data_IF_311696868617
#
_entry.id   IF_311696868617
#
_cell.length_a   1.000
_cell.length_b   1.000
_cell.length_c   1.000
_cell.angle_alpha   90.00
_cell.angle_beta   90.00
_cell.angle_gamma   90.00
#
_symmetry.space_group_name_H-M   'P 1'
#
loop_
_entity.id
_entity.type
_entity.pdbx_description
1 polymer ?
#
# COMPACT_ATOMS: atom_id res chain seq x y z
N UNK A 1 19.17 -9.77 -8.99
CA UNK A 1 18.78 -8.99 -10.01
C UNK A 1 18.22 -7.12 -9.39
N UNK A 2 18.33 -6.24 -9.83
CA UNK A 2 17.65 -5.36 -9.37
C UNK A 2 16.39 -5.09 -9.69
N UNK A 3 15.49 -4.95 -8.94
CA UNK A 3 14.23 -4.83 -8.46
C UNK A 3 13.54 -3.81 -9.69
N UNK A 4 12.32 -4.35 -10.40
CA UNK A 4 11.31 -3.23 -11.34
C UNK A 4 10.55 -2.59 -10.69
N UNK A 5 10.30 -1.57 -10.78
CA UNK A 5 9.44 -1.24 -10.23
C UNK A 5 8.60 -0.44 -11.52
N UNK A 6 7.31 -0.49 -11.07
CA UNK A 6 5.76 -0.14 -11.88
C UNK A 6 6.31 1.12 -13.16
N UNK A 7 6.75 2.20 -12.03
CA UNK A 7 6.66 3.69 -13.27
C UNK A 7 8.09 3.24 -14.69
N UNK A 8 8.84 2.23 -14.45
CA UNK A 8 9.59 1.62 -15.13
C UNK A 8 8.56 1.19 -16.50
N UNK A 9 7.78 0.14 -16.03
CA UNK A 9 6.97 -0.59 -17.14
C UNK A 9 5.68 0.39 -17.53
N UNK A 10 5.69 1.49 -16.80
CA UNK A 10 4.72 2.27 -17.10
C UNK A 10 5.42 3.23 -18.31
N UNK A 11 6.81 3.59 -18.50
CA UNK A 11 7.51 4.49 -19.39
C UNK A 11 7.47 3.55 -20.81
N UNK A 12 7.83 2.39 -20.34
CA UNK A 12 8.29 1.37 -21.58
C UNK A 12 7.04 1.44 -22.04
N UNK A 13 5.46 1.16 -21.67
CA UNK A 13 4.07 1.10 -22.76
C UNK A 13 3.63 2.39 -23.04
N UNK A 14 4.23 3.41 -22.30
CA UNK A 14 3.67 4.59 -22.67
C UNK A 14 4.65 4.71 -24.00
N UNK A 15 5.75 4.60 -24.26
CA UNK A 15 7.11 4.72 -24.98
C UNK A 15 6.50 3.72 -26.07
N UNK A 16 5.93 2.36 -25.95
CA UNK A 16 5.70 1.57 -27.00
C UNK A 16 4.45 1.62 -27.74
N UNK A 17 3.28 2.76 -26.85
CA UNK A 17 2.12 3.07 -27.41
C UNK A 17 2.21 3.99 -28.52
N UNK A 18 3.11 5.03 -28.10
CA UNK A 18 4.05 6.02 -29.02
C UNK A 18 4.22 5.68 -30.15
N UNK A 19 5.44 4.46 -30.37
CA UNK A 19 6.29 4.14 -31.45
C UNK A 19 6.10 2.90 -31.86
N UNK A 20 5.28 1.76 -31.64
CA UNK A 20 5.50 0.33 -31.88
C UNK A 20 3.72 -0.27 -32.16
N UNK A 21 3.72 0.29 -33.39
CA UNK A 21 2.52 0.12 -33.90
C UNK A 21 1.80 -2.10 -33.35
N UNK A 22 2.86 -2.89 -33.74
CA UNK A 22 2.74 -4.22 -33.60
C UNK A 22 2.50 -4.26 -31.53
N UNK A 23 2.88 -3.41 -30.99
CA UNK A 23 2.49 -2.99 -29.56
C UNK A 23 1.27 -2.35 -29.18
N UNK A 24 0.52 -1.59 -29.78
CA UNK A 24 -0.65 -1.15 -30.05
C UNK A 24 -1.62 -1.72 -30.47
N UNK A 25 -1.48 -2.65 -31.17
CA UNK A 25 -2.02 -3.61 -32.06
C UNK A 25 -2.60 -4.71 -31.16
N UNK A 26 -1.42 -5.39 -30.32
CA UNK A 26 -1.71 -6.42 -29.64
C UNK A 26 -2.34 -6.05 -28.35
N UNK A 27 -2.35 -4.82 -28.05
CA UNK A 27 -2.52 -4.12 -26.97
C UNK A 27 -4.11 -4.29 -27.05
N UNK A 28 -4.72 -3.60 -28.08
CA UNK A 28 -5.74 -2.97 -28.38
C UNK A 28 -6.42 -4.21 -28.64
N UNK A 29 -6.40 -5.27 -29.33
CA UNK A 29 -6.83 -6.38 -29.24
C UNK A 29 -7.09 -7.07 -28.46
N UNK A 30 -6.46 -7.11 -27.57
CA UNK A 30 -6.11 -8.00 -25.73
C UNK A 30 -7.50 -6.90 -24.94
N UNK A 31 -8.00 -6.36 -25.94
CA UNK A 31 -9.21 -4.74 -25.07
C UNK A 31 -10.36 -4.90 -25.76
N UNK A 32 -10.39 -5.99 -26.73
CA UNK A 32 -11.56 -6.63 -27.16
C UNK A 32 -12.00 -5.26 -28.12
N UNK A 33 -10.77 -4.34 -28.87
CA UNK A 33 -11.28 -3.03 -29.74
C UNK A 33 -10.52 -3.48 -30.93
N UNK A 34 -11.18 -2.83 -31.90
CA UNK A 34 -11.05 -2.89 -33.22
C UNK A 34 -9.70 -1.89 -33.28
N UNK A 35 -8.72 -2.88 -34.32
CA UNK A 35 -7.42 -2.15 -34.47
C UNK A 35 -7.35 -0.94 -35.39
N UNK A 36 -8.10 -0.30 -35.94
CA UNK A 36 -8.59 0.51 -36.57
C UNK A 36 -8.67 2.40 -35.63
N UNK A 37 -9.05 1.69 -34.01
CA UNK A 37 -8.97 2.72 -33.35
C UNK A 37 -7.62 3.27 -32.60
N UNK A 38 -6.95 4.02 -33.67
CA UNK A 38 -5.59 4.87 -33.14
C UNK A 38 -5.75 5.62 -31.87
N UNK A 39 -4.77 5.29 -30.98
CA UNK A 39 -4.36 6.16 -29.72
C UNK A 39 -3.87 7.19 -30.49
N UNK A 40 -4.53 8.07 -29.87
CA UNK A 40 -4.57 9.68 -30.24
C UNK A 40 -3.56 10.02 -28.87
N UNK A 41 -4.02 10.06 -27.69
CA UNK A 41 -3.28 10.77 -27.18
C UNK A 41 -2.87 9.76 -25.67
N UNK A 42 -1.75 10.04 -25.31
CA UNK A 42 -1.34 8.96 -24.16
C UNK A 42 -0.67 10.11 -22.92
N UNK A 43 -1.49 10.21 -21.62
CA UNK A 43 -1.04 10.56 -20.08
C UNK A 43 -0.73 9.77 -19.49
N UNK A 44 0.26 10.06 -18.59
CA UNK A 44 1.05 9.25 -17.80
C UNK A 44 0.34 10.02 -16.08
N UNK A 45 0.03 9.34 -15.14
CA UNK A 45 0.26 9.78 -13.81
C UNK A 45 -1.03 10.76 -13.65
N UNK A 46 -1.88 10.83 -14.54
CA UNK A 46 -3.45 11.77 -14.54
C UNK A 46 -4.12 11.19 -13.21
N UNK A 47 -4.92 12.54 -12.50
CA UNK A 47 -5.78 12.54 -11.48
C UNK A 47 -6.60 11.46 -11.52
N UNK A 48 -7.41 10.90 -10.36
CA UNK A 48 -8.53 10.17 -10.70
C UNK A 48 -10.05 11.20 -11.03
N UNK A 49 -10.74 10.80 -11.45
CA UNK A 49 -12.05 11.85 -11.55
C UNK A 49 -13.19 11.55 -11.03
N UNK A 50 -13.93 12.57 -10.41
CA UNK A 50 -14.94 12.14 -9.61
C UNK A 50 -14.46 13.08 -8.20
N UNK A 51 -15.23 13.17 -7.59
CA UNK A 51 -15.49 14.21 -6.13
C UNK A 51 -15.04 13.88 -5.12
N UNK A 52 -13.45 14.06 -4.80
CA UNK A 52 -13.41 13.15 -3.57
C UNK A 52 -12.06 12.29 -3.53
N UNK A 53 -11.99 11.72 -5.13
CA UNK A 53 -10.40 10.96 -5.10
C UNK A 53 -8.99 11.17 -5.19
N UNK A 54 -8.34 10.71 -4.48
CA UNK A 54 -7.43 10.88 -4.32
C UNK A 54 -6.30 9.62 -4.99
N UNK A 55 -5.16 10.20 -5.82
CA UNK A 55 -4.18 9.04 -6.14
C UNK A 55 -4.21 9.40 -8.01
N UNK A 56 -3.39 8.88 -8.32
CA UNK A 56 -3.54 8.83 -10.35
C UNK A 56 -3.19 7.25 -10.98
N UNK A 57 -3.77 7.45 -12.14
CA UNK A 57 -4.24 6.78 -13.16
C UNK A 57 -2.72 6.63 -13.72
N UNK A 58 -2.03 5.14 -13.80
CA UNK A 58 -1.13 5.09 -14.46
C UNK A 58 -0.82 5.59 -15.71
N UNK A 59 -1.64 5.19 -16.90
CA UNK A 59 -1.87 5.80 -18.41
C UNK A 59 -3.23 5.51 -18.51
N UNK A 60 -3.73 6.94 -19.12
CA UNK A 60 -4.67 7.55 -19.41
C UNK A 60 -4.52 7.56 -20.96
N UNK A 61 -5.64 7.15 -22.09
CA UNK A 61 -5.31 6.78 -23.26
C UNK A 61 -6.56 7.27 -24.02
N UNK A 62 -6.46 8.37 -25.10
CA UNK A 62 -7.71 8.57 -25.37
C UNK A 62 -7.68 8.14 -26.92
N UNK A 63 -8.05 7.79 -27.37
CA UNK A 63 -8.23 7.13 -28.67
C UNK A 63 -8.96 8.23 -29.87
N UNK A 64 -8.76 8.00 -31.18
CA UNK A 64 -9.41 8.98 -32.34
C UNK A 64 -10.82 9.32 -32.23
N UNK A 65 -11.36 8.09 -31.59
CA UNK A 65 -13.11 8.22 -31.66
C UNK A 65 -13.37 8.83 -30.38
N UNK A 66 -12.27 9.57 -29.39
CA UNK A 66 -12.62 10.38 -28.45
C UNK A 66 -12.59 8.91 -27.25
N UNK A 67 -13.00 8.47 -27.38
CA UNK A 67 -12.98 7.11 -26.21
C UNK A 67 -11.61 6.98 -25.48
N UNK A 68 -11.83 6.52 -24.23
CA UNK A 68 -10.89 6.37 -23.12
C UNK A 68 -10.49 5.34 -22.44
N UNK A 69 -9.53 4.92 -22.53
CA UNK A 69 -9.14 3.46 -21.41
C UNK A 69 -8.08 4.23 -20.53
N UNK A 70 -8.67 3.79 -19.12
CA UNK A 70 -7.57 4.11 -17.68
C UNK A 70 -7.04 3.01 -17.38
N UNK A 71 -5.66 3.00 -17.54
CA UNK A 71 -4.80 1.44 -17.49
C UNK A 71 -3.90 1.68 -16.11
N UNK A 72 -4.50 0.42 -15.22
CA UNK A 72 -3.66 0.46 -14.06
C UNK A 72 -2.57 -0.39 -14.16
N UNK A 73 -1.48 -0.09 -13.78
CA UNK A 73 0.20 -0.98 -14.33
C UNK A 73 0.41 -1.83 -12.93
N UNK A 74 0.54 -2.97 -12.95
CA UNK A 74 1.08 -3.50 -11.46
C UNK A 74 2.44 -4.68 -12.22
N UNK A 75 3.10 -4.74 -10.96
CA UNK A 75 4.31 -6.42 -10.90
C UNK A 75 3.88 -7.10 -10.04
N UNK A 76 3.93 -6.82 -8.66
CA UNK A 76 3.77 -7.59 -7.62
C UNK A 76 3.55 -6.46 -6.78
N UNK A 77 3.09 -5.67 -6.43
CA UNK A 77 2.67 -4.34 -5.41
C UNK A 77 1.22 -5.05 -4.99
N UNK A 78 0.40 -4.87 -4.14
CA UNK A 78 -1.25 -4.67 -3.51
C UNK A 78 -1.39 -3.70 -4.07
N UNK A 79 -2.60 -3.39 -4.26
CA UNK A 79 -3.66 -2.13 -4.63
C UNK A 79 -3.27 -0.88 -3.03
N UNK A 80 -2.84 0.07 -3.95
CA UNK A 80 -2.96 1.26 -2.62
C UNK A 80 -4.65 1.53 -1.82
N UNK A 81 -4.61 2.19 -0.65
CA UNK A 81 -5.63 2.24 -0.13
C UNK A 81 -5.64 3.65 -0.22
N UNK A 82 -6.64 4.90 0.05
CA UNK A 82 -6.35 6.29 0.52
C UNK A 82 -6.25 6.02 1.50
N UNK A 83 -6.40 7.47 1.88
CA UNK A 83 -6.60 7.67 3.44
C UNK A 83 -8.05 7.75 4.10
N UNK A 84 -9.20 7.65 3.09
CA UNK A 84 -10.75 7.56 3.33
C UNK A 84 -11.38 6.28 3.02
N UNK A 85 -10.18 5.57 3.31
CA UNK A 85 -10.16 3.73 2.73
C UNK A 85 -10.48 3.01 1.52
N UNK A 86 -10.34 4.24 0.32
CA UNK A 86 -10.87 3.98 -0.80
C UNK A 86 -9.91 2.90 -1.40
N UNK A 87 -10.41 1.48 -2.13
CA UNK A 87 -9.17 1.23 -2.45
C UNK A 87 -9.12 1.42 -4.15
N UNK A 88 -7.72 0.96 -4.54
CA UNK A 88 -7.22 1.82 -5.86
C UNK A 88 -8.33 0.84 -6.76
N UNK A 89 -8.66 -0.06 -6.96
CA UNK A 89 -9.81 -0.63 -7.92
C UNK A 89 -11.27 0.18 -7.87
N UNK A 90 -11.57 0.59 -6.60
CA UNK A 90 -12.90 1.19 -7.10
C UNK A 90 -12.81 2.54 -6.92
N UNK A 91 -11.51 3.39 -6.77
CA UNK A 91 -11.34 5.22 -7.73
C UNK A 91 -10.98 4.65 -9.03
N UNK A 92 -11.09 3.59 -10.00
CA UNK A 92 -11.19 3.31 -11.17
C UNK A 92 -12.55 3.05 -11.87
N UNK A 93 -12.98 2.68 -10.87
CA UNK A 93 -14.57 2.30 -11.04
C UNK A 93 -15.35 3.59 -11.44
N UNK A 94 -14.93 4.36 -10.25
CA UNK A 94 -15.56 5.64 -9.97
C UNK A 94 -15.09 6.64 -10.86
N UNK A 95 -14.14 6.42 -11.47
CA UNK A 95 -13.21 8.01 -12.92
C UNK A 95 -13.90 6.97 -14.00
N UNK A 96 -14.58 5.63 -13.97
CA UNK A 96 -14.90 5.31 -15.48
C UNK A 96 -16.33 5.58 -15.14
N UNK A 97 -17.11 5.62 -13.98
CA UNK A 97 -18.27 6.24 -13.90
C UNK A 97 -19.01 7.40 -14.27
N UNK A 98 -17.41 8.15 -14.27
CA UNK A 98 -17.68 9.94 -14.27
C UNK A 98 -17.55 10.22 -15.74
N UNK A 99 -16.46 9.21 -16.61
CA UNK A 99 -16.16 9.27 -17.67
C UNK A 99 -17.80 9.34 -17.77
N UNK A 100 -18.15 8.22 -18.00
CA UNK A 100 -19.25 7.79 -18.61
C UNK A 100 -20.33 8.86 -18.69
N UNK A 101 -20.69 9.41 -17.41
CA UNK A 101 -22.15 10.16 -17.30
C UNK A 101 -21.71 11.59 -17.86
N UNK A 102 -20.66 11.72 -18.65
CA UNK A 102 -19.86 13.20 -19.46
C UNK A 102 -20.31 12.61 -20.87
N UNK A 103 -20.86 11.39 -20.81
CA UNK A 103 -21.30 11.02 -23.12
C UNK A 103 -19.76 10.23 -23.44
N UNK A 104 -19.33 10.14 -22.57
CA UNK A 104 -17.92 9.45 -23.00
C UNK A 104 -17.98 7.70 -23.00
N UNK A 105 -17.27 7.28 -24.04
CA UNK A 105 -17.38 5.48 -23.54
C UNK A 105 -15.73 5.26 -23.26
N UNK A 106 -15.34 4.81 -21.77
CA UNK A 106 -14.53 4.65 -21.21
C UNK A 106 -14.19 3.39 -20.67
N UNK A 107 -13.20 2.76 -20.56
CA UNK A 107 -13.10 1.44 -19.79
C UNK A 107 -11.80 1.17 -18.64
N UNK A 108 -11.76 0.46 -18.27
CA UNK A 108 -10.63 0.12 -17.41
C UNK A 108 -9.81 -1.18 -17.75
N UNK A 109 -8.74 -0.69 -17.17
CA UNK A 109 -7.73 -1.99 -18.02
C UNK A 109 -6.60 -2.37 -16.75
N UNK A 110 -6.42 -3.71 -16.28
CA UNK A 110 -5.57 -3.97 -15.55
C UNK A 110 -4.65 -4.66 -16.23
N UNK A 111 -3.25 -3.79 -16.44
CA UNK A 111 -1.88 -4.58 -17.02
C UNK A 111 -1.15 -5.21 -16.40
N UNK A 112 -0.92 -6.48 -16.25
CA UNK A 112 0.13 -6.92 -14.86
C UNK A 112 0.67 -8.02 -15.90
N UNK A 113 1.77 -8.92 -15.17
CA UNK A 113 2.13 -10.32 -15.21
C UNK A 113 0.84 -11.38 -15.17
N UNK A 114 1.15 -11.93 -15.43
CA UNK A 114 -0.10 -13.11 -15.49
C UNK A 114 -0.57 -13.99 -14.24
N UNK A 115 0.61 -14.04 -13.69
CA UNK A 115 0.68 -14.56 -12.51
C UNK A 115 -0.08 -13.59 -11.39
N UNK A 116 -0.25 -11.91 -11.62
CA UNK A 116 -0.79 -11.42 -10.85
C UNK A 116 -2.26 -11.33 -11.17
N UNK A 117 -2.29 -10.85 -12.77
CA UNK A 117 -3.79 -11.01 -12.95
C UNK A 117 -4.41 -12.77 -11.85
N UNK A 118 -4.26 -13.89 -12.52
CA UNK A 118 -4.72 -14.62 -11.67
C UNK A 118 -4.46 -15.10 -10.11
N UNK A 119 -3.63 -14.46 -9.75
CA UNK A 119 -3.59 -14.25 -7.80
C UNK A 119 -4.24 -13.34 -7.71
N UNK A 120 -4.65 -12.47 -7.89
CA UNK A 120 -5.40 -11.05 -7.53
C UNK A 120 -6.81 -11.16 -7.25
N UNK A 121 -7.24 -11.02 -6.39
CA UNK A 121 -8.87 -11.00 -6.11
C UNK A 121 -9.54 -9.61 -6.53
N UNK A 122 -9.21 -8.70 -7.36
CA UNK A 122 -9.21 -7.83 -7.80
C UNK A 122 -9.54 -7.10 -9.05
N UNK A 123 -8.82 -8.46 -10.02
CA UNK A 123 -8.92 -8.57 -11.62
C UNK A 123 -9.82 -8.15 -11.75
N UNK A 124 -11.16 -9.04 -11.74
CA UNK A 124 -12.56 -8.80 -11.98
C UNK A 124 -12.85 -7.44 -11.38
N UNK A 125 -12.41 -6.64 -10.95
CA UNK A 125 -12.87 -4.97 -10.78
C UNK A 125 -12.46 -3.86 -11.81
N UNK A 126 -11.53 -4.42 -13.16
CA UNK A 126 -11.47 -4.22 -14.06
C UNK A 126 -12.17 -4.45 -15.33
N UNK A 127 -12.25 -3.26 -16.18
CA UNK A 127 -13.86 -3.90 -17.24
C UNK A 127 -12.53 -4.62 -18.82
N UNK A 128 -11.08 -4.92 -18.50
CA UNK A 128 -9.87 -5.63 -18.99
C UNK A 128 -8.87 -6.04 -18.41
N UNK A 129 -8.37 -6.91 -18.67
CA UNK A 129 -7.12 -7.21 -18.12
C UNK A 129 -6.40 -8.02 -19.08
N UNK A 130 -5.21 -7.78 -19.69
CA UNK A 130 -4.01 -7.66 -20.02
C UNK A 130 -2.62 -8.01 -19.79
N UNK A 131 -2.38 -9.48 -19.91
CA UNK A 131 -0.94 -9.82 -19.45
C UNK A 131 0.12 -9.18 -20.22
N UNK A 132 1.41 -9.13 -19.47
CA UNK A 132 2.43 -8.65 -19.99
C UNK A 132 3.39 -9.66 -21.02
N UNK A 133 3.00 -10.82 -20.56
CA UNK A 133 3.15 -12.13 -21.31
C UNK A 133 2.55 -12.27 -23.28
N UNK A 134 0.96 -11.33 -23.17
CA UNK A 134 0.47 -11.36 -24.32
C UNK A 134 1.44 -9.75 -25.00
N UNK A 135 1.95 -9.30 -24.74
CA UNK A 135 2.10 -7.91 -25.40
C UNK A 135 3.98 -8.37 -25.80
N UNK A 136 4.72 -9.22 -25.10
CA UNK A 136 5.78 -9.84 -25.22
C UNK A 136 6.19 -9.71 -26.36
N UNK A 137 5.48 -10.29 -27.34
CA UNK A 137 5.89 -10.24 -29.00
C UNK A 137 6.45 -8.72 -29.58
N UNK A 138 5.78 -7.61 -29.05
CA UNK A 138 6.08 -6.90 -30.13
C UNK A 138 7.62 -6.17 -29.24
N UNK A 139 8.28 -6.79 -28.58
CA UNK A 139 9.76 -6.07 -27.47
C UNK A 139 10.90 -6.77 -28.10
N UNK A 140 11.48 -6.08 -28.08
CA UNK A 140 13.47 -6.71 -28.62
C UNK A 140 13.90 -6.18 -27.90
N UNK A 141 15.42 -6.37 -27.72
CA UNK A 141 16.48 -5.86 -26.85
C UNK A 141 16.13 -5.37 -25.67
N UNK A 142 16.43 -4.34 -24.99
CA UNK A 142 16.57 -4.18 -23.47
C UNK A 142 15.16 -3.44 -23.06
N UNK A 143 14.29 -3.49 -24.25
CA UNK A 143 12.83 -3.33 -23.67
C UNK A 143 12.05 -4.74 -23.25
N UNK A 144 12.05 -5.91 -24.25
CA UNK A 144 12.24 -7.03 -24.13
C UNK A 144 12.77 -7.71 -22.83
N UNK A 145 14.06 -7.38 -22.61
CA UNK A 145 15.14 -7.57 -21.21
C UNK A 145 14.14 -7.12 -19.93
N UNK A 146 13.50 -6.10 -19.57
CA UNK A 146 12.89 -5.48 -18.65
C UNK A 146 11.49 -6.01 -18.74
N UNK A 147 11.04 -6.26 -19.70
CA UNK A 147 9.48 -7.31 -19.38
C UNK A 147 9.67 -8.26 -19.11
N UNK A 148 10.93 -9.12 -19.61
CA UNK A 148 10.78 -10.24 -18.95
C UNK A 148 11.91 -9.95 -17.35
N UNK A 149 11.99 -9.31 -17.04
CA UNK A 149 12.44 -9.13 -15.48
C UNK A 149 11.25 -9.14 -14.92
N UNK A 150 10.55 -8.22 -15.25
CA UNK A 150 9.30 -7.92 -14.32
C UNK A 150 8.34 -8.87 -14.30
N UNK A 151 8.10 -9.98 -15.23
CA UNK A 151 7.22 -10.99 -15.18
C UNK A 151 7.98 -11.69 -14.54
N UNK A 152 9.91 -11.86 -14.90
CA UNK A 152 9.98 -13.04 -13.73
C UNK A 152 9.72 -12.18 -12.20
N UNK A 153 10.24 -11.55 -11.80
CA UNK A 153 9.47 -10.81 -10.73
C UNK A 153 8.46 -11.34 -10.09
N UNK A 154 7.41 -10.99 -10.55
CA UNK A 154 6.00 -11.37 -10.40
C UNK A 154 5.86 -12.87 -9.98
N UNK A 155 6.80 -13.36 -10.85
CA UNK A 155 6.29 -15.41 -10.40
C UNK A 155 7.13 -15.41 -9.44
N UNK A 156 8.72 -14.65 -9.02
CA UNK A 156 9.34 -14.99 -7.89
C UNK A 156 8.72 -14.55 -6.36
N UNK A 157 8.73 -15.52 -5.83
CA UNK A 157 8.14 -15.22 -4.21
C UNK A 157 9.01 -13.73 -3.96
N UNK A 158 8.60 -12.73 -2.96
CA UNK A 158 9.29 -11.77 -2.63
C UNK A 158 10.61 -12.36 -1.25
N UNK A 159 11.06 -12.98 -1.96
CA UNK A 159 12.68 -13.05 -0.50
C UNK A 159 13.29 -11.74 -0.33
N UNK A 160 13.64 -11.67 1.25
CA UNK A 160 13.76 -10.23 1.75
C UNK A 160 15.10 -10.88 1.77
N UNK A 161 15.84 -9.50 1.45
CA UNK A 161 17.71 -9.42 1.78
C UNK A 161 18.02 -9.34 3.03
N UNK A 162 18.72 -10.14 3.94
CA UNK A 162 19.00 -10.12 5.21
C UNK A 162 19.48 -8.94 5.16
N UNK A 163 19.53 -7.85 5.92
CA UNK A 163 19.99 -6.42 6.12
C UNK A 163 20.61 -6.72 7.79
N UNK A 164 22.06 -6.94 8.04
CA UNK A 164 22.71 -7.23 8.96
C UNK A 164 22.22 -5.72 10.09
N UNK A 165 22.24 -4.33 9.77
CA UNK A 165 22.10 -3.42 10.72
C UNK A 165 20.74 -3.58 10.95
N UNK A 166 19.29 -3.72 10.38
CA UNK A 166 17.93 -3.80 10.95
C UNK A 166 18.07 -5.19 11.71
N UNK A 167 18.58 -6.03 11.10
CA UNK A 167 18.38 -7.04 12.42
C UNK A 167 19.28 -6.83 13.69
N UNK A 168 20.14 -6.28 13.73
CA UNK A 168 21.11 -6.02 14.86
C UNK A 168 19.82 -4.68 15.70
N UNK A 169 19.58 -3.52 15.16
CA UNK A 169 18.93 -2.99 15.88
C UNK A 169 16.91 -3.82 16.27
N UNK A 170 16.73 -4.43 15.70
CA UNK A 170 15.70 -4.87 15.92
C UNK A 170 15.90 -6.16 17.47
N UNK A 171 16.77 -6.38 17.12
CA UNK A 171 17.36 -7.54 18.29
C UNK A 171 17.05 -6.93 19.27
N UNK A 172 18.57 -5.57 19.86
CA UNK A 172 18.45 -4.65 20.38
C UNK A 172 17.11 -3.87 20.85
N UNK A 173 16.28 -3.66 20.24
CA UNK A 173 14.87 -3.03 20.73
C UNK A 173 14.22 -3.99 20.86
N UNK A 174 13.90 -5.46 21.07
CA UNK A 174 13.17 -6.21 21.44
C UNK A 174 13.94 -6.73 22.84
N UNK A 175 15.33 -6.54 23.00
CA UNK A 175 15.78 -6.98 24.34
C UNK A 175 15.93 -5.59 25.17
N UNK A 176 15.87 -4.66 24.93
CA UNK A 176 15.62 -3.12 25.94
C UNK A 176 14.20 -3.52 25.82
N UNK A 177 13.75 -3.33 25.46
CA UNK A 177 11.65 -3.55 25.59
C UNK A 177 11.42 -4.45 26.79
N UNK A 178 12.02 -6.00 26.26
CA UNK A 178 11.15 -7.15 27.36
C UNK A 178 12.44 -6.55 28.52
N UNK A 179 13.64 -5.84 29.12
CA UNK A 179 14.15 -5.46 30.14
C UNK A 179 12.78 -4.85 30.99
N UNK A 180 12.80 -3.63 30.61
CA UNK A 180 12.28 -2.10 30.42
C UNK A 180 10.65 -1.93 30.32
N UNK A 181 10.57 -2.57 29.29
CA UNK A 181 8.98 -2.74 29.52
C UNK A 181 7.87 -3.90 29.11
N UNK A 182 7.72 -4.77 30.36
CA UNK A 182 7.72 -6.69 29.87
C UNK A 182 6.11 -6.56 29.34
N UNK A 183 5.37 -6.20 30.21
CA UNK A 183 3.55 -5.55 29.40
C UNK A 183 4.04 -5.18 28.16
N UNK A 184 4.92 -4.96 27.30
CA UNK A 184 4.59 -4.35 25.41
C UNK A 184 5.48 -5.72 24.58
N UNK A 185 4.44 -7.12 24.99
CA UNK A 185 5.16 -7.77 24.61
C UNK A 185 5.65 -8.04 22.72
N UNK A 186 6.46 -7.50 22.33
CA UNK A 186 6.73 -7.49 20.77
C UNK A 186 6.87 -9.17 20.21
N UNK A 187 6.18 -8.65 18.99
CA UNK A 187 6.44 -10.32 17.78
C UNK A 187 7.63 -10.18 17.38
N UNK A 188 8.18 -11.77 18.00
CA UNK A 188 9.48 -11.69 17.83
C UNK A 188 9.90 -11.72 16.00
N UNK A 189 8.56 -13.01 15.38
CA UNK A 189 8.85 -13.09 13.98
C UNK A 189 7.44 -12.88 13.37
N UNK A 190 7.34 -11.78 13.21
CA UNK A 190 6.11 -10.72 12.33
C UNK A 190 5.73 -11.68 11.28
N UNK A 191 7.00 -12.02 10.36
CA UNK A 191 7.04 -11.95 9.15
C UNK A 191 6.51 -13.16 8.73
N UNK A 192 7.27 -14.02 9.78
CA UNK A 192 7.53 -15.92 9.97
C UNK A 192 8.80 -16.36 8.84
N UNK A 193 9.48 -15.39 8.58
CA UNK A 193 10.77 -16.05 7.57
C UNK A 193 11.78 -15.53 8.38
N UNK A 194 11.94 -14.25 9.88
CA UNK A 194 12.99 -14.53 10.11
C UNK A 194 13.53 -13.48 10.18
N UNK A 195 13.79 -12.92 8.94
CA UNK A 195 14.50 -12.17 7.83
C UNK A 195 13.99 -10.45 8.62
N UNK A 196 14.99 -9.65 8.61
CA UNK A 196 14.49 -8.09 8.77
C UNK A 196 15.69 -7.25 7.12
N UNK A 197 15.33 -7.37 6.15
CA UNK A 197 15.45 -6.45 5.16
C UNK A 197 15.64 -4.81 5.48
N UNK A 198 16.44 -3.64 4.56
CA UNK A 198 16.50 -2.71 4.97
C UNK A 198 15.20 -1.99 4.59
N UNK A 199 14.06 -2.12 4.38
CA UNK A 199 13.36 -1.31 4.56
C UNK A 199 12.18 -1.62 5.72
N UNK A 200 12.37 -2.93 6.25
CA UNK A 200 11.77 -3.33 7.60
C UNK A 200 11.82 -1.54 8.54
N UNK A 201 10.40 -1.63 8.80
CA UNK A 201 10.40 0.00 9.67
C UNK A 201 9.84 -0.40 10.77
N UNK A 202 8.80 -1.47 10.95
CA UNK A 202 7.61 -1.84 11.91
C UNK A 202 8.20 -2.74 13.04
N UNK A 203 7.77 -2.61 14.17
CA UNK A 203 7.55 -3.36 15.38
C UNK A 203 6.10 -3.76 15.45
N UNK A 204 5.72 -4.92 15.60
CA UNK A 204 4.92 -5.39 15.99
C UNK A 204 4.53 -5.87 17.42
N UNK A 205 3.79 -5.94 18.12
CA UNK A 205 3.01 -6.25 19.22
C UNK A 205 2.65 -7.23 19.30
N UNK A 206 2.66 -8.66 19.96
CA UNK A 206 1.72 -9.37 20.53
C UNK A 206 0.35 -9.17 21.22
N UNK A 207 -0.76 -8.83 19.77
CA UNK A 207 -1.98 -8.77 20.58
C UNK A 207 -2.45 -9.18 21.73
N UNK A 208 -2.62 -10.49 21.99
CA UNK A 208 -3.01 -11.03 23.22
C UNK A 208 -2.49 -10.85 24.66
N UNK A 209 -1.28 -11.08 24.21
CA UNK A 209 -0.31 -10.95 25.66
C UNK A 209 -0.43 -9.51 25.97
N UNK A 210 -0.93 -8.74 25.32
CA UNK A 210 -0.31 -6.74 25.32
C UNK A 210 -1.92 -6.23 25.26
N UNK A 211 -2.74 -6.44 24.88
CA UNK A 211 -4.05 -5.94 24.77
C UNK A 211 -5.48 -6.71 25.40
N UNK A 212 -6.68 -6.06 26.17
CA UNK A 212 -7.56 -6.50 26.46
C UNK A 212 -8.15 -6.54 25.24
N UNK A 213 -8.64 -7.71 25.14
CA UNK A 213 -10.04 -8.12 24.04
C UNK A 213 -11.29 -7.04 24.35
N UNK A 214 -12.11 -6.90 23.95
CA UNK A 214 -13.44 -5.87 23.77
C UNK A 214 -14.64 -6.77 23.24
N UNK A 215 -15.51 -7.01 23.45
CA UNK A 215 -16.65 -7.77 22.58
C UNK A 215 -17.02 -7.09 21.50
N UNK A 216 -17.36 -6.09 21.77
CA UNK A 216 -17.74 -4.70 20.87
C UNK A 216 -17.17 -4.01 19.89
N UNK A 217 -15.59 -4.70 20.03
CA UNK A 217 -14.97 -4.25 19.08
C UNK A 217 -14.13 -4.95 18.53
N UNK A 218 -13.53 -4.75 17.21
CA UNK A 218 -13.24 -5.17 16.05
C UNK A 218 -11.76 -5.54 16.66
N UNK A 219 -11.22 -6.82 16.76
CA UNK A 219 -10.28 -7.42 17.05
C UNK A 219 -8.52 -6.67 16.84
N UNK A 220 -8.38 -5.68 17.80
CA UNK A 220 -7.39 -4.80 17.57
C UNK A 220 -5.87 -5.54 17.08
N UNK A 221 -5.30 -4.62 16.13
CA UNK A 221 -3.99 -4.64 15.51
C UNK A 221 -3.07 -3.51 16.39
N UNK A 222 -1.78 -3.81 16.77
CA UNK A 222 -0.71 -2.64 17.74
C UNK A 222 -0.09 -2.83 16.56
N UNK A 223 1.20 -1.71 16.24
CA UNK A 223 2.42 -1.28 15.87
C UNK A 223 2.75 0.19 16.21
N UNK A 224 4.29 0.11 16.36
CA UNK A 224 5.07 1.08 16.23
C UNK A 224 5.71 0.94 15.29
N UNK A 225 5.48 1.88 14.42
CA UNK A 225 6.43 2.35 13.14
C UNK A 225 7.71 3.52 13.00
N UNK A 226 8.60 3.15 12.92
CA UNK A 226 9.90 3.72 12.68
C UNK A 226 9.93 4.96 12.05
N UNK A 227 9.24 4.84 11.05
CA UNK A 227 9.06 6.18 10.48
C UNK A 227 7.44 6.38 9.98
N UNK A 228 6.50 6.70 10.35
CA UNK A 228 5.26 7.27 9.57
C UNK A 228 5.36 8.03 8.33
N UNK A 229 4.80 7.59 7.45
CA UNK A 229 4.33 8.64 5.68
C UNK A 229 3.70 9.35 6.21
N UNK A 230 2.31 9.50 7.11
CA UNK A 230 0.98 9.55 7.82
C UNK A 230 1.23 10.29 8.78
N UNK A 231 2.64 10.28 9.03
CA UNK A 231 2.37 11.19 10.93
C UNK A 231 3.69 12.31 10.26
N UNK A 232 3.67 13.38 10.93
CA UNK A 232 4.94 14.47 10.82
C UNK A 232 6.21 14.17 11.55
N UNK A 233 6.44 13.12 12.04
CA UNK A 233 7.57 11.87 12.54
C UNK A 233 7.09 10.09 12.67
N UNK A 234 7.39 9.71 13.92
CA UNK A 234 6.97 7.94 14.05
C UNK A 234 5.86 7.99 14.53
N UNK A 235 5.31 7.08 14.82
CA UNK A 235 4.03 6.68 15.40
C UNK A 235 3.70 5.39 15.91
N UNK A 236 3.49 5.17 17.34
CA UNK A 236 2.72 3.93 17.87
C UNK A 236 1.05 4.25 17.54
N UNK A 237 0.45 2.82 17.14
CA UNK A 237 -0.89 2.68 16.90
C UNK A 237 -1.29 1.73 17.43
N UNK A 238 -2.82 1.32 17.48
CA UNK A 238 -3.89 -0.06 17.85
C UNK A 238 -4.61 0.69 16.74
N UNK A 239 -4.85 -0.22 16.05
CA UNK A 239 -5.53 -0.15 14.56
C UNK A 239 -6.91 -1.25 14.70
N UNK A 240 -8.40 -0.58 14.26
CA UNK A 240 -9.40 -1.43 14.38
C UNK A 240 -9.55 -1.77 12.65
N UNK A 241 -9.58 -2.72 12.31
CA UNK A 241 -9.96 -3.42 11.27
C UNK A 241 -11.35 -3.19 10.67
N UNK A 242 -11.50 -2.44 9.44
CA UNK A 242 -12.88 -2.13 8.84
C UNK A 242 -13.18 -1.28 9.34
N UNK A 243 -12.74 -0.55 10.19
CA UNK A 243 -13.54 0.92 10.84
C UNK A 243 -12.93 2.17 9.99
N UNK A 244 -12.03 2.36 9.22
CA UNK A 244 -11.53 3.03 8.03
C UNK A 244 -12.46 4.57 7.83
N UNK A 245 -13.60 4.24 7.39
CA UNK A 245 -14.43 5.16 7.23
C UNK A 245 -15.26 5.84 8.16
N UNK A 246 -15.00 5.51 9.64
CA UNK A 246 -15.50 6.05 10.69
C UNK A 246 -14.22 7.04 11.28
N UNK A 247 -13.28 6.78 11.44
CA UNK A 247 -12.12 8.10 11.69
C UNK A 247 -12.39 9.39 11.87
N UNK A 248 -13.73 9.72 10.52
CA UNK A 248 -13.92 11.40 10.48
C UNK A 248 -15.26 11.42 11.57
N UNK A 249 -16.08 10.47 11.99
CA UNK A 249 -17.56 10.51 13.02
C UNK A 249 -16.74 9.98 14.26
N UNK A 250 -15.99 9.45 14.47
CA UNK A 250 -15.96 8.76 15.63
C UNK A 250 -15.24 9.91 16.62
N UNK A 251 -15.55 11.10 17.96
CA UNK A 251 -15.30 12.34 18.37
C UNK A 251 -13.79 11.22 19.06
N UNK A 252 -12.66 12.10 18.90
CA UNK A 252 -11.73 11.77 20.00
C UNK A 252 -12.08 11.74 21.62
N UNK A 253 -11.74 10.76 22.06
CA UNK A 253 -12.02 10.71 23.76
C UNK A 253 -11.71 11.81 24.33
N UNK A 254 -11.67 12.57 25.60
CA UNK A 254 -10.74 13.15 26.40
C UNK A 254 -9.57 12.32 27.18
N UNK A 255 -10.09 11.41 27.41
CA UNK A 255 -8.90 10.33 28.00
C UNK A 255 -7.90 10.14 26.90
N UNK A 256 -7.96 9.82 25.71
CA UNK A 256 -7.10 9.98 24.60
C UNK A 256 -6.12 11.21 24.18
N UNK A 257 -6.86 12.34 24.31
CA UNK A 257 -6.42 13.50 23.95
C UNK A 257 -5.56 14.16 24.96
N UNK A 258 -5.27 13.29 26.69
CA UNK A 258 -4.69 13.64 27.40
C UNK A 258 -3.53 13.14 27.04
N UNK A 259 -3.62 11.90 26.46
CA UNK A 259 -2.02 11.09 26.68
C UNK A 259 -1.48 11.32 25.16
N UNK A 260 -1.93 12.38 24.69
CA UNK A 260 -1.50 13.06 23.35
C UNK A 260 -1.89 11.80 22.32
N UNK A 261 -2.47 11.31 22.40
CA UNK A 261 -3.49 10.84 21.78
C UNK A 261 -4.65 10.84 20.56
N UNK A 262 -4.72 10.43 19.06
CA UNK A 262 -5.54 10.95 18.22
C UNK A 262 -6.29 9.99 17.47
N UNK A 263 -7.76 10.22 16.56
CA UNK A 263 -7.90 9.01 15.42
C UNK A 263 -7.92 9.40 14.33
N UNK A 264 -7.36 8.98 13.47
CA UNK A 264 -6.85 9.08 12.22
C UNK A 264 -7.21 7.60 11.26
N UNK A 265 -7.99 7.99 9.76
CA UNK A 265 -7.62 6.82 9.25
C UNK A 265 -6.30 5.68 9.11
N UNK A 266 -6.42 4.85 9.10
CA UNK A 266 -4.91 3.97 9.20
C UNK A 266 -5.42 2.96 8.38
N UNK A 267 -5.20 3.39 6.56
CA UNK A 267 -6.09 2.24 5.73
C UNK A 267 -7.63 2.05 5.61
N UNK A 268 -7.73 0.90 5.40
CA UNK A 268 -8.84 0.43 6.06
C UNK A 268 -9.21 0.50 7.40
N UNK A 269 -8.39 0.60 7.83
CA UNK A 269 -8.81 0.34 9.81
C UNK A 269 -8.95 2.16 10.16
N UNK A 270 -9.39 1.89 11.79
CA UNK A 270 -9.24 3.41 12.44
C UNK A 270 -8.08 3.16 13.33
N UNK A 271 -7.33 4.19 13.36
CA UNK A 271 -6.22 4.28 13.93
C UNK A 271 -6.12 5.14 14.99
N UNK A 272 -5.91 4.42 16.21
CA UNK A 272 -5.47 4.94 17.63
C UNK A 272 -4.19 5.51 17.64
N UNK A 273 -3.85 6.95 17.82
CA UNK A 273 -1.90 7.19 17.16
C UNK A 273 -1.67 8.15 18.41
N UNK A 274 -0.51 7.43 18.89
CA UNK A 274 0.40 8.83 19.37
C UNK A 274 1.64 8.75 18.53
N UNK A 275 1.94 9.93 18.50
CA UNK A 275 3.39 10.18 17.70
C UNK A 275 4.69 10.44 18.30
N UNK A 276 5.56 9.55 18.13
CA UNK A 276 7.20 9.26 18.70
C UNK A 276 8.25 9.68 17.75
N UNK A 277 9.38 10.02 18.39
CA UNK A 277 10.60 10.38 17.56
C UNK A 277 10.55 8.96 16.23
N UNK A 278 11.09 9.63 15.18
CA UNK A 278 12.12 8.68 14.08
C UNK A 278 12.97 7.81 14.66
N UNK A 279 12.92 6.75 14.32
CA UNK A 279 13.87 5.49 14.49
C UNK A 279 14.45 5.21 12.85
N UNK A 280 15.75 5.21 12.90
CA UNK A 280 16.59 4.48 11.93
C UNK A 280 17.33 3.53 11.88
N UNK A 281 16.80 2.28 11.46
CA UNK A 281 16.83 1.23 11.49
C UNK A 281 18.04 0.45 11.05
N UNK A 282 18.79 1.62 10.64
CA UNK A 282 20.19 1.42 9.31
C UNK A 282 21.42 1.78 10.53
N UNK A 283 20.97 3.03 11.60
CA UNK A 283 21.88 3.51 12.58
C UNK A 283 22.01 2.31 14.04
N UNK A 284 22.88 2.60 15.01
CA UNK A 284 22.90 1.64 16.03
C UNK A 284 22.36 1.84 16.98
N UNK A 285 21.44 1.05 17.46
CA UNK A 285 20.34 1.23 18.57
C UNK A 285 21.12 1.85 19.73
N UNK A 286 22.24 2.08 20.25
CA UNK A 286 22.53 2.17 21.51
C UNK A 286 22.92 4.32 21.34
N UNK A 287 22.82 4.78 20.16
CA UNK A 287 22.92 6.19 19.68
C UNK A 287 21.36 6.36 19.55
N UNK A 288 20.16 5.88 19.72
CA UNK A 288 18.90 6.19 20.16
C UNK A 288 18.12 5.72 21.10
N UNK A 289 18.80 5.37 22.00
CA UNK A 289 18.26 4.76 23.25
C UNK A 289 17.25 5.64 23.99
N UNK A 290 17.69 6.80 23.82
CA UNK A 290 16.11 8.41 24.54
C UNK A 290 14.75 7.71 23.28
N UNK A 291 15.43 8.29 22.26
CA UNK A 291 13.80 8.00 21.22
C UNK A 291 13.76 6.79 21.11
N UNK A 292 13.83 5.57 21.55
CA UNK A 292 13.38 4.17 21.59
C UNK A 292 12.18 4.45 23.31
N UNK A 293 12.58 4.73 24.15
CA UNK A 293 12.14 4.97 25.33
C UNK A 293 11.17 5.47 25.58
N UNK A 294 11.01 6.83 24.67
CA UNK A 294 9.81 7.73 24.51
C UNK A 294 8.95 6.79 23.45
N UNK A 295 9.38 6.39 22.81
CA UNK A 295 8.91 5.60 21.75
C UNK A 295 7.50 4.52 22.57
N UNK A 296 8.34 3.56 23.42
CA UNK A 296 8.38 2.76 24.29
C UNK A 296 7.14 2.83 25.40
N UNK A 297 7.67 4.33 25.81
CA UNK A 297 6.67 5.22 27.28
C UNK A 297 5.52 5.76 26.17
N UNK A 298 5.12 5.60 24.95
CA UNK A 298 4.30 6.70 24.35
C UNK A 298 3.15 5.00 24.16
N UNK A 299 4.32 4.26 23.74
CA UNK A 299 3.28 2.78 23.38
C UNK A 299 2.79 1.96 24.92
N UNK A 300 3.38 2.32 25.82
CA UNK A 300 2.41 1.65 27.25
C UNK A 300 1.59 2.80 27.65
N UNK A 301 1.31 4.21 27.53
CA UNK A 301 0.41 4.77 27.53
C UNK A 301 -0.64 4.59 26.54
N UNK A 302 -0.77 4.07 25.58
CA UNK A 302 -1.67 3.95 24.37
C UNK A 302 -2.28 2.52 24.76
N UNK A 303 -1.74 1.68 25.62
CA UNK A 303 -2.13 0.26 25.57
C UNK A 303 -2.88 0.24 27.37
N UNK A 304 -2.17 1.04 28.03
CA UNK A 304 -3.01 1.33 29.46
C UNK A 304 -4.44 2.13 29.61
N UNK A 305 -4.45 2.95 28.28
CA UNK A 305 -5.49 3.91 27.50
C UNK A 305 -6.64 2.78 27.19
N UNK A 306 -5.80 1.99 25.77
CA UNK A 306 -6.70 0.53 25.74
C UNK A 306 -7.49 -0.41 26.41
N UNK A 307 -6.58 -0.93 27.41
CA UNK A 307 -7.13 -1.79 27.91
C UNK A 307 -8.50 -1.07 29.40
N UNK A 308 -8.50 0.29 29.63
CA UNK A 308 -9.66 0.91 30.45
C UNK A 308 -10.64 1.09 30.33
N UNK A 309 -9.96 2.01 28.66
CA UNK A 309 -10.78 2.41 28.21
C UNK A 309 -11.52 2.63 27.04
N UNK A 310 -11.37 1.19 26.05
CA UNK A 310 -11.45 1.33 24.57
C UNK A 310 -13.43 1.30 24.21
N UNK A 311 -13.99 1.14 25.71
CA UNK A 311 -15.28 0.86 25.27
C UNK A 311 -15.91 2.32 25.40
N UNK A 312 -15.06 3.69 25.34
CA UNK A 312 -15.84 4.36 24.84
C UNK A 312 -16.01 5.06 23.13
N UNK A 313 -15.25 3.66 22.52
CA UNK A 313 -15.37 3.58 21.50
C UNK A 313 -16.52 3.08 20.71
N UNK A 314 -17.70 2.82 21.46
CA UNK A 314 -19.06 2.07 20.93
C UNK A 314 -19.43 3.29 19.83
N UNK A 315 -19.91 2.36 18.82
CA UNK A 315 -20.80 3.36 17.80
C UNK A 315 -21.87 3.74 18.24
#
# INVERSE_FOLDING_TARGET
MNRIYERQTDALFATALRRNPDFVRLFLTAVDDTPSNAVARIALQTPHQGPGHRGSIDLELTRADGSVLLVENKIDAGYSVTRSGDPQPDRYRASIAALRERGLRAASVLLAPAVYLTGTRHAGAFDHQVSYEALRLAFTGEDLALLDAAILQAATPYDPVPNPSSAAFFADYETFARANFPELVIKHNPNGNGVRPTESRTIYFDVPRTLRTWAALPRPRMSLQCRDSAAPSASVKIMLGGWGARAGSIPVPASLAEIGGYIRPAGRSLGLVINTPQLDTQMPFDAQVPAVEEGLEAARRLVRWWNHHADTLKP
#
